data_IF_644910332187
#
_entry.id   IF_644910332187
#
_cell.length_a   1.000
_cell.length_b   1.000
_cell.length_c   1.000
_cell.angle_alpha   90.00
_cell.angle_beta   90.00
_cell.angle_gamma   90.00
#
_symmetry.space_group_name_H-M   'P 1'
#
loop_
_entity.id
_entity.type
_entity.pdbx_description
1 polymer ?
#
# COMPACT_ATOMS: atom_id res chain seq x y z
N UNK A 1 -36.97 -2.52 1.06
CA UNK A 1 -36.26 -3.60 1.27
C UNK A 1 -34.97 -3.89 0.32
N UNK A 2 -34.03 -3.58 1.00
CA UNK A 2 -32.94 -4.56 0.17
C UNK A 2 -32.51 -5.88 0.25
N UNK A 3 -31.96 -6.58 -0.54
CA UNK A 3 -32.08 -7.73 0.32
C UNK A 3 -30.77 -7.55 0.08
N UNK A 4 -30.12 -8.47 1.31
CA UNK A 4 -28.45 -8.88 1.19
C UNK A 4 -28.43 -9.79 0.91
N UNK A 5 -27.40 -10.02 -0.42
CA UNK A 5 -26.98 -11.26 -0.86
C UNK A 5 -26.05 -11.39 0.40
N UNK A 6 -26.10 -12.64 1.39
CA UNK A 6 -25.30 -13.42 1.97
C UNK A 6 -24.37 -14.21 0.89
N UNK A 7 -23.33 -13.99 0.81
CA UNK A 7 -22.06 -14.57 0.16
C UNK A 7 -22.23 -16.16 0.46
N UNK A 8 -22.65 -17.25 -0.34
CA UNK A 8 -22.52 -18.53 -0.01
C UNK A 8 -21.20 -18.62 0.30
N UNK A 9 -20.38 -19.83 1.04
CA UNK A 9 -19.35 -20.12 1.16
C UNK A 9 -19.01 -21.20 0.16
N UNK A 10 -17.80 -20.68 -0.73
CA UNK A 10 -17.82 -21.58 -1.83
C UNK A 10 -17.94 -20.64 -3.02
N UNK A 11 -18.24 -19.21 -2.96
CA UNK A 11 -18.51 -18.99 -4.37
C UNK A 11 -16.84 -18.10 -4.22
N UNK A 12 -15.79 -18.34 -5.21
CA UNK A 12 -15.13 -17.12 -5.23
C UNK A 12 -15.05 -15.81 -5.85
N UNK A 13 -15.77 -14.91 -5.27
CA UNK A 13 -15.78 -14.06 -5.86
C UNK A 13 -14.31 -13.59 -6.19
N UNK A 14 -14.46 -12.32 -7.56
CA UNK A 14 -13.74 -11.64 -8.16
C UNK A 14 -13.26 -10.72 -7.52
N UNK A 15 -11.89 -10.73 -7.32
CA UNK A 15 -10.83 -9.60 -6.45
C UNK A 15 -10.41 -8.63 -6.83
N UNK A 16 -10.18 -7.58 -6.56
CA UNK A 16 -9.27 -7.12 -6.96
C UNK A 16 -8.13 -6.57 -5.97
N UNK A 17 -6.66 -6.03 -6.45
CA UNK A 17 -5.62 -5.63 -5.61
C UNK A 17 -5.42 -4.31 -5.95
N UNK A 18 -5.44 -3.19 -5.30
CA UNK A 18 -4.85 -1.98 -5.35
C UNK A 18 -3.74 -1.78 -3.99
N UNK A 19 -2.45 -1.91 -4.73
CA UNK A 19 -1.41 -1.80 -3.92
C UNK A 19 -0.88 -0.12 -4.31
N UNK A 20 -0.78 0.73 -2.94
CA UNK A 20 -0.33 1.78 -2.86
C UNK A 20 1.28 1.81 -2.04
N UNK A 21 2.20 1.88 -2.68
CA UNK A 21 2.88 2.35 -2.45
C UNK A 21 3.50 3.49 -1.87
N UNK A 22 5.25 4.06 -1.44
CA UNK A 22 5.71 5.16 -1.63
C UNK A 22 6.73 4.88 -0.24
N UNK A 23 8.05 5.84 -0.77
CA UNK A 23 9.01 5.55 0.43
C UNK A 23 8.35 6.01 2.07
N UNK A 24 9.04 5.91 3.14
CA UNK A 24 8.95 6.72 4.22
C UNK A 24 8.44 7.95 4.19
N UNK A 25 7.69 8.80 4.53
CA UNK A 25 7.76 10.20 4.47
C UNK A 25 6.62 10.50 3.46
N UNK A 26 6.29 9.73 2.51
CA UNK A 26 5.13 9.51 1.22
C UNK A 26 3.78 10.05 1.59
N UNK A 27 3.43 9.77 2.95
CA UNK A 27 2.04 9.84 3.49
C UNK A 27 1.21 8.58 3.56
N UNK A 28 1.69 7.57 3.23
CA UNK A 28 1.02 6.51 3.28
C UNK A 28 0.04 6.30 3.92
N UNK A 29 0.30 6.46 5.40
CA UNK A 29 -0.18 5.42 6.71
C UNK A 29 -2.01 6.72 6.80
N UNK A 30 -1.56 7.91 6.83
CA UNK A 30 -2.38 9.32 6.79
C UNK A 30 -3.17 8.72 5.44
N UNK A 31 -2.97 8.62 4.06
CA UNK A 31 -3.80 8.19 2.92
C UNK A 31 -4.75 6.43 3.44
N UNK A 32 -4.09 6.10 4.03
CA UNK A 32 -4.60 4.76 4.55
C UNK A 32 -6.14 4.90 5.12
N UNK A 33 -5.85 5.57 6.50
CA UNK A 33 -6.91 6.57 7.30
C UNK A 33 -8.18 6.75 6.36
N UNK A 34 -7.25 7.67 5.48
CA UNK A 34 -8.81 8.48 4.93
C UNK A 34 -9.31 8.00 3.67
N UNK A 35 -8.78 7.12 3.65
CA UNK A 35 -9.39 5.88 2.45
C UNK A 35 -10.18 4.66 3.11
N UNK A 36 -9.52 4.28 4.71
CA UNK A 36 -10.40 3.94 5.17
C UNK A 36 -12.28 4.80 5.42
N UNK A 37 -11.91 5.68 5.68
CA UNK A 37 -13.28 6.84 6.02
C UNK A 37 -14.14 7.15 5.02
N UNK A 38 -13.51 6.70 3.59
CA UNK A 38 -14.30 7.35 2.39
C UNK A 38 -14.73 5.78 1.68
N UNK A 39 -14.08 4.97 2.05
CA UNK A 39 -14.60 3.72 1.10
C UNK A 39 -15.77 2.75 1.55
N UNK A 40 -15.71 2.21 0.85
CA UNK A 40 -17.31 1.52 1.14
C UNK A 40 -16.50 -0.30 2.15
N UNK A 41 -16.54 0.01 3.73
CA UNK A 41 -15.87 -1.37 4.37
C UNK A 41 -16.69 -2.76 4.05
N UNK A 42 -17.84 -2.90 3.57
CA UNK A 42 -17.97 -4.21 2.99
C UNK A 42 -17.74 -4.85 1.74
N UNK A 43 -16.84 -3.84 0.84
CA UNK A 43 -16.38 -3.93 -0.20
C UNK A 43 -14.97 -4.12 -0.69
N UNK A 44 -14.17 -3.07 0.21
CA UNK A 44 -13.32 -3.09 0.60
C UNK A 44 -12.19 -3.02 1.46
N UNK A 45 -11.03 -3.49 2.05
CA UNK A 45 -10.19 -3.85 2.92
C UNK A 45 -9.25 -3.04 2.70
N UNK A 46 -8.70 -2.02 3.69
CA UNK A 46 -7.69 -1.12 3.69
C UNK A 46 -6.78 -1.88 5.19
N UNK A 47 -5.73 -2.03 4.28
CA UNK A 47 -4.45 -3.05 5.38
C UNK A 47 -2.97 -2.10 5.02
N UNK A 48 -2.84 -1.64 5.64
CA UNK A 48 -1.30 -1.32 6.02
C UNK A 48 -0.31 -3.20 6.19
N UNK A 49 0.83 -2.99 5.37
CA UNK A 49 1.56 -3.80 5.74
C UNK A 49 2.25 -4.38 7.12
N UNK A 50 2.17 -3.05 7.91
CA UNK A 50 2.25 -3.19 9.43
C UNK A 50 1.40 -3.56 10.07
N UNK A 51 -0.02 -3.57 9.94
CA UNK A 51 -0.84 -4.06 10.72
C UNK A 51 -1.05 -5.62 10.12
N UNK A 52 -0.37 -6.35 9.07
CA UNK A 52 -0.44 -7.89 8.90
C UNK A 52 0.14 -8.39 10.09
N UNK A 53 1.23 -8.03 11.18
CA UNK A 53 1.21 -8.83 12.11
C UNK A 53 2.61 -9.24 12.29
N UNK A 54 3.46 -9.20 10.67
CA UNK A 54 4.54 -9.77 10.53
C UNK A 54 5.82 -8.63 10.97
N UNK A 55 6.48 -8.96 11.87
CA UNK A 55 7.55 -7.86 12.07
C UNK A 55 8.48 -7.74 11.04
N UNK A 56 9.52 -6.94 10.38
CA UNK A 56 10.87 -7.11 9.42
C UNK A 56 11.84 -7.58 10.40
N UNK A 57 11.98 -7.40 11.33
CA UNK A 57 13.46 -7.62 12.01
C UNK A 57 13.38 -9.43 12.46
N UNK A 58 11.88 -9.96 11.99
CA UNK A 58 12.16 -11.79 11.74
C UNK A 58 12.35 -12.41 10.71
N UNK A 59 12.58 -11.37 9.98
CA UNK A 59 13.01 -11.59 8.04
C UNK A 59 14.96 -11.16 8.06
N UNK A 60 14.83 -9.78 8.79
CA UNK A 60 16.26 -9.13 8.04
C UNK A 60 17.13 -9.97 8.50
N UNK A 61 18.14 -10.13 7.75
CA UNK A 61 19.61 -10.98 7.69
C UNK A 61 19.40 -12.70 7.67
N UNK A 62 18.41 -13.11 7.07
CA UNK A 62 17.79 -14.71 7.63
C UNK A 62 17.59 -14.71 6.12
N UNK A 63 17.59 -16.02 5.42
CA UNK A 63 17.35 -16.50 4.34
C UNK A 63 15.23 -16.18 4.00
N UNK A 64 14.94 -15.88 5.12
CA UNK A 64 13.38 -15.46 4.81
C UNK A 64 13.27 -14.24 4.07
N UNK A 65 14.37 -13.34 4.56
CA UNK A 65 14.37 -11.37 3.89
C UNK A 65 13.71 -11.54 2.32
N UNK A 66 14.36 -12.21 1.83
CA UNK A 66 13.33 -11.65 0.59
C UNK A 66 11.89 -12.17 0.11
N UNK A 67 11.29 -12.92 1.21
CA UNK A 67 10.03 -13.21 1.32
C UNK A 67 9.21 -11.82 2.15
N UNK A 68 9.42 -11.10 3.03
CA UNK A 68 8.62 -10.41 3.71
C UNK A 68 7.66 -9.64 3.03
N UNK A 69 7.84 -9.46 1.91
CA UNK A 69 7.06 -8.72 1.22
C UNK A 69 5.96 -9.45 0.71
N UNK A 70 6.96 -10.76 0.14
CA UNK A 70 4.87 -11.75 -0.47
C UNK A 70 4.31 -12.33 1.02
N UNK A 71 5.20 -12.33 1.88
CA UNK A 71 4.36 -12.73 3.31
C UNK A 71 3.24 -12.12 3.83
N UNK A 72 3.68 -10.57 4.11
CA UNK A 72 2.79 -9.52 4.39
C UNK A 72 1.75 -9.45 3.40
N UNK A 73 1.78 -9.70 2.00
CA UNK A 73 0.95 -9.22 1.09
C UNK A 73 0.00 -10.43 1.30
N UNK A 74 0.00 -12.03 1.67
CA UNK A 74 -0.70 -13.17 1.76
C UNK A 74 -1.32 -12.99 3.02
N UNK A 75 -0.74 -12.68 3.64
CA UNK A 75 -1.03 -12.30 5.12
C UNK A 75 -2.87 -11.13 5.25
N UNK A 76 -1.98 -10.18 4.76
CA UNK A 76 -3.16 -9.39 3.92
C UNK A 76 -4.65 -9.59 3.46
N UNK A 77 -4.75 -10.25 2.24
CA UNK A 77 -5.43 -11.39 1.86
C UNK A 77 -6.05 -12.28 2.70
N UNK A 78 -5.71 -12.72 3.39
CA UNK A 78 -6.27 -13.90 4.41
C UNK A 78 -7.05 -12.60 5.57
N UNK A 79 -6.72 -11.46 5.92
CA UNK A 79 -7.72 -10.30 6.41
C UNK A 79 -8.69 -9.38 5.83
N UNK A 80 -8.82 -9.68 4.59
CA UNK A 80 -9.50 -9.16 3.61
C UNK A 80 -10.58 -10.15 3.42
N UNK A 81 -10.85 -11.30 3.52
CA UNK A 81 -11.64 -11.87 3.56
C UNK A 81 -12.73 -11.60 2.35
N UNK A 82 -12.26 -11.56 1.23
CA UNK A 82 -12.61 -11.97 -0.09
C UNK A 82 -13.03 -10.68 -0.68
N UNK A 83 -13.06 -9.22 0.36
CA UNK A 83 -12.98 -8.03 -0.06
C UNK A 83 -11.73 -8.07 -1.13
N UNK A 84 -12.31 -6.79 -1.76
CA UNK A 84 -11.53 -5.76 -2.73
C UNK A 84 -10.14 -5.05 -1.60
N UNK A 85 -8.72 -5.57 -2.04
CA UNK A 85 -7.66 -5.39 -1.14
C UNK A 85 -7.33 -4.02 -1.69
N UNK A 86 -7.22 -2.75 -0.77
CA UNK A 86 -6.41 -1.97 -0.79
C UNK A 86 -5.10 -1.86 0.24
N UNK A 87 -4.38 -2.32 -0.40
CA UNK A 87 -2.79 -3.01 0.47
C UNK A 87 -1.94 -1.77 0.52
N UNK A 88 -0.82 -1.27 1.40
CA UNK A 88 -0.62 -0.01 1.87
C UNK A 88 0.72 -0.81 2.11
N UNK A 89 2.24 -0.32 1.43
CA UNK A 89 3.08 -0.87 1.81
C UNK A 89 4.41 0.27 1.38
N UNK A 90 5.62 0.41 1.84
CA UNK A 90 6.94 0.85 1.57
C UNK A 90 7.82 0.19 0.30
N UNK A 91 7.49 -0.83 0.37
CA UNK A 91 8.29 -2.11 -0.64
C UNK A 91 7.65 -1.50 -2.30
N UNK A 92 8.61 -2.29 -2.91
CA UNK A 92 8.88 -2.20 -4.15
C UNK A 92 7.87 -3.40 -4.54
N UNK A 93 6.32 -3.00 -5.42
CA UNK A 93 4.89 -3.95 -5.14
C UNK A 93 5.42 -4.88 -6.72
N UNK A 94 6.47 -4.92 -7.36
CA UNK A 94 7.17 -6.22 -8.04
C UNK A 94 7.13 -6.97 -7.51
N UNK A 95 7.94 -7.02 -6.32
CA UNK A 95 8.64 -8.56 -5.49
C UNK A 95 7.76 -8.89 -5.29
N UNK A 96 6.71 -8.43 -4.98
CA UNK A 96 5.44 -9.17 -3.70
C UNK A 96 4.92 -9.86 -4.71
N UNK A 97 3.89 -9.18 -5.67
CA UNK A 97 2.81 -9.62 -6.40
C UNK A 97 3.40 -11.28 -7.06
N UNK A 98 4.26 -11.38 -7.61
CA UNK A 98 5.02 -12.61 -8.02
C UNK A 98 5.54 -13.89 -7.27
N UNK A 99 5.48 -13.32 -5.99
CA UNK A 99 6.15 -14.31 -4.51
C UNK A 99 4.66 -14.50 -3.70
N UNK A 100 3.80 -14.07 -3.39
CA UNK A 100 2.73 -13.62 -2.30
C UNK A 100 1.84 -15.11 -2.94
N UNK A 101 1.47 -15.50 -2.06
CA UNK A 101 0.15 -16.68 -2.15
C UNK A 101 -0.85 -15.74 -2.62
N UNK A 102 -1.63 -15.74 -3.69
CA UNK A 102 -2.59 -14.97 -3.86
C UNK A 102 -3.61 -15.86 -4.26
N UNK A 103 -5.25 -15.10 -3.62
CA UNK A 103 -6.28 -15.76 -3.85
C UNK A 103 -6.63 -16.40 -5.34
N UNK A 104 -7.45 -17.38 -5.50
CA UNK A 104 -7.76 -17.80 -6.54
C UNK A 104 -8.81 -16.65 -7.70
N UNK A 105 -9.45 -15.79 -6.69
CA UNK A 105 -10.45 -14.94 -6.92
C UNK A 105 -9.45 -13.76 -7.84
N UNK A 106 -8.24 -13.86 -7.08
CA UNK A 106 -7.75 -12.40 -7.77
C UNK A 106 -7.99 -11.99 -9.71
N UNK A 107 -8.71 -11.38 -9.62
CA UNK A 107 -8.72 -10.44 -10.87
C UNK A 107 -7.85 -9.73 -11.66
N UNK A 108 -7.34 -8.63 -10.81
CA UNK A 108 -6.35 -8.16 -11.13
C UNK A 108 -6.08 -7.47 -10.19
N UNK A 109 -4.21 -6.14 -10.27
CA UNK A 109 -3.80 -5.61 -9.87
C UNK A 109 -3.32 -4.24 -10.25
N UNK A 110 -3.46 -3.29 -9.46
CA UNK A 110 -3.21 -1.73 -9.72
C UNK A 110 -2.22 -1.52 -9.11
N UNK A 111 -0.86 -0.60 -9.50
CA UNK A 111 -0.25 -0.08 -8.66
C UNK A 111 -0.50 1.28 -8.70
N UNK A 112 -0.50 2.25 -7.43
CA UNK A 112 -0.57 3.55 -7.09
C UNK A 112 0.69 3.72 -6.88
N UNK A 113 1.11 4.56 -7.05
CA UNK A 113 2.53 5.52 -6.29
C UNK A 113 2.35 7.01 -5.39
N UNK A 114 2.74 6.86 -4.58
CA UNK A 114 2.73 8.43 -4.12
C UNK A 114 4.45 8.59 -3.64
N UNK A 115 4.91 10.21 -3.98
CA UNK A 115 5.69 10.33 -4.50
C UNK A 115 6.03 11.84 -3.73
N UNK A 116 6.77 12.67 -3.82
CA UNK A 116 6.95 13.96 -3.70
C UNK A 116 9.04 14.22 -3.82
N UNK A 117 8.99 15.33 -4.06
CA UNK A 117 10.72 15.63 -4.41
C UNK A 117 11.20 15.57 -2.79
N UNK A 118 12.77 14.72 -3.21
CA UNK A 118 13.57 14.06 -2.28
C UNK A 118 13.59 15.10 -1.03
N UNK A 119 13.59 16.22 -1.42
CA UNK A 119 13.34 17.11 -0.06
C UNK A 119 12.06 17.88 1.00
N UNK A 120 11.13 17.27 0.48
CA UNK A 120 9.99 17.09 0.81
C UNK A 120 9.79 15.72 1.35
N UNK A 121 10.58 14.50 1.21
CA UNK A 121 10.74 13.32 1.94
C UNK A 121 11.29 13.60 2.70
N UNK A 122 12.75 14.03 3.07
CA UNK A 122 13.82 14.65 3.72
C UNK A 122 13.04 15.00 4.58
N UNK A 123 12.20 16.40 4.37
CA UNK A 123 11.51 17.41 5.81
C UNK A 123 10.62 16.34 6.34
N UNK A 124 9.88 15.50 5.96
CA UNK A 124 8.75 14.88 6.42
C UNK A 124 9.53 13.76 7.03
N UNK A 125 11.11 12.85 7.17
CA UNK A 125 11.65 12.01 7.73
C UNK A 125 12.21 12.60 9.19
N UNK A 126 12.63 13.45 8.80
CA UNK A 126 13.34 14.53 10.08
C UNK A 126 12.37 15.42 10.81
N UNK A 127 11.31 15.35 10.34
CA UNK A 127 10.15 15.89 11.22
C UNK A 127 9.38 15.00 12.28
N UNK A 128 9.75 13.68 12.26
CA UNK A 128 9.40 12.22 12.94
C UNK A 128 9.89 12.71 14.02
N UNK A 129 9.14 12.20 15.44
CA UNK A 129 9.98 11.94 16.33
C UNK A 129 11.19 11.22 16.20
N UNK A 130 11.99 11.70 16.93
CA UNK A 130 13.52 10.82 16.84
C UNK A 130 13.81 9.11 17.50
N UNK A 131 12.53 8.95 18.52
CA UNK A 131 12.38 7.08 18.43
C UNK A 131 12.04 6.40 16.98
N UNK A 132 11.76 7.37 15.85
CA UNK A 132 11.48 6.49 14.65
C UNK A 132 12.25 6.04 13.98
N UNK A 133 13.87 7.08 14.34
CA UNK A 133 15.07 6.24 14.06
C UNK A 133 15.93 7.15 12.59
N UNK A 134 14.74 8.43 12.22
CA UNK A 134 15.15 9.14 10.95
C UNK A 134 16.40 10.58 11.26
N UNK A 135 17.15 10.39 12.23
CA UNK A 135 17.68 11.62 12.60
C UNK A 135 19.20 11.51 12.18
N UNK A 136 19.32 11.06 11.48
CA UNK A 136 21.01 10.49 10.63
C UNK A 136 20.87 10.62 9.13
N UNK A 137 21.63 11.02 8.17
CA UNK A 137 22.01 11.05 6.73
C UNK A 137 21.68 9.29 6.23
N UNK A 138 22.23 8.54 7.32
CA UNK A 138 22.81 6.96 6.59
C UNK A 138 20.94 6.45 6.97
N UNK A 139 20.35 6.65 7.97
CA UNK A 139 19.13 6.33 8.03
C UNK A 139 18.12 6.91 6.73
N UNK A 140 18.08 8.20 6.55
CA UNK A 140 17.19 8.62 5.56
C UNK A 140 17.70 8.63 4.13
N UNK A 141 18.99 8.12 3.38
CA UNK A 141 19.44 7.42 2.79
C UNK A 141 18.98 6.43 1.70
N UNK A 142 18.59 5.67 2.26
CA UNK A 142 17.80 4.63 2.07
C UNK A 142 16.21 4.93 0.77
N UNK A 143 15.59 5.85 1.93
CA UNK A 143 13.92 6.42 1.75
C UNK A 143 14.63 7.08 0.54
N UNK A 144 15.22 8.09 0.58
CA UNK A 144 15.51 8.92 -0.82
C UNK A 144 15.77 7.96 -2.14
N UNK A 145 16.92 6.76 -1.68
CA UNK A 145 17.08 5.93 -2.97
C UNK A 145 15.97 5.48 -3.96
N UNK A 146 15.23 4.92 -2.68
CA UNK A 146 14.15 4.30 -3.18
C UNK A 146 12.58 5.61 -4.09
N UNK A 147 12.96 6.74 -3.17
CA UNK A 147 11.83 7.69 -3.67
C UNK A 147 12.35 7.74 -5.16
N UNK A 148 13.59 8.13 -5.56
CA UNK A 148 14.44 8.38 -6.91
C UNK A 148 14.12 6.95 -8.24
N UNK A 149 13.86 5.97 -6.94
CA UNK A 149 13.82 4.90 -7.50
C UNK A 149 12.40 5.14 -8.50
N UNK A 150 11.41 5.37 -7.28
CA UNK A 150 9.86 5.10 -7.50
C UNK A 150 9.98 6.43 -8.92
N UNK A 151 10.02 7.91 -8.80
CA UNK A 151 10.17 8.69 -10.01
C UNK A 151 10.71 8.30 -11.34
N UNK A 152 11.69 7.68 -11.03
CA UNK A 152 12.21 6.67 -12.69
C UNK A 152 11.61 5.84 -12.81
N UNK A 153 10.57 5.23 -12.90
CA UNK A 153 9.92 4.02 -12.90
C UNK A 153 8.25 4.80 -12.75
N UNK A 154 7.84 5.61 -12.50
CA UNK A 154 6.69 6.49 -12.61
C UNK A 154 5.92 5.84 -13.87
N UNK A 155 6.85 5.28 -15.11
CA UNK A 155 5.34 4.53 -15.90
C UNK A 155 4.82 3.14 -15.31
N UNK A 156 5.49 2.49 -14.74
CA UNK A 156 5.43 0.97 -14.11
C UNK A 156 3.83 1.17 -13.35
N UNK A 157 3.40 2.69 -12.39
CA UNK A 157 2.09 2.61 -11.83
C UNK A 157 0.87 3.20 -12.38
N UNK A 158 -0.33 2.43 -12.35
CA UNK A 158 -1.58 2.85 -13.48
C UNK A 158 -2.09 4.45 -12.62
N UNK A 159 -1.55 5.05 -11.50
CA UNK A 159 -1.94 5.93 -10.88
C UNK A 159 -0.51 6.10 -10.18
N UNK A 160 -0.09 7.62 -10.79
CA UNK A 160 0.91 8.29 -10.26
C UNK A 160 0.66 9.59 -9.45
N UNK A 161 1.09 10.06 -8.01
CA UNK A 161 0.40 10.94 -7.74
C UNK A 161 1.87 11.65 -6.64
N UNK A 162 1.82 13.07 -7.17
CA UNK A 162 3.14 13.86 -6.65
C UNK A 162 2.14 14.36 -5.13
N UNK A 163 2.63 14.18 -4.11
CA UNK A 163 2.12 14.17 -2.93
C UNK A 163 2.41 16.15 -2.50
N UNK A 164 3.51 16.57 -2.66
CA UNK A 164 4.43 18.00 -2.33
C UNK A 164 3.12 18.82 -1.96
N UNK A 165 2.04 18.96 -2.75
CA UNK A 165 1.00 20.10 -3.10
C UNK A 165 -0.27 19.60 -2.55
N UNK A 166 -0.43 18.82 -2.29
CA UNK A 166 -1.79 17.87 -1.92
C UNK A 166 -1.95 17.61 -0.34
N UNK A 167 -3.24 17.81 0.03
CA UNK A 167 -3.65 17.26 1.22
C UNK A 167 -3.81 16.11 1.09
N UNK A 168 -3.66 15.70 2.71
CA UNK A 168 -4.28 13.53 2.20
C UNK A 168 -5.24 13.57 2.19
N UNK A 169 -6.39 14.75 2.41
CA UNK A 169 -7.87 14.11 2.38
C UNK A 169 -7.90 14.69 0.39
N UNK A 170 -7.31 15.76 0.04
CA UNK A 170 -6.91 15.64 -2.02
C UNK A 170 -6.43 14.18 -2.60
N UNK A 171 -5.79 13.70 -1.68
CA UNK A 171 -4.64 12.52 -2.46
C UNK A 171 -5.61 11.31 -2.19
N UNK A 172 -6.51 11.19 -1.06
CA UNK A 172 -7.11 9.97 -0.39
C UNK A 172 -8.98 10.23 -1.71
N UNK A 173 -8.97 11.17 -2.36
CA UNK A 173 -10.51 11.41 -3.07
C UNK A 173 -9.43 11.04 -4.70
N UNK A 174 -8.60 11.36 -4.88
CA UNK A 174 -7.81 10.90 -6.23
C UNK A 174 -7.68 9.49 -6.25
N UNK A 175 -7.32 8.82 -5.16
CA UNK A 175 -6.80 7.55 -5.57
C UNK A 175 -8.45 6.54 -4.92
N UNK A 176 -9.53 6.77 -4.77
CA UNK A 176 -11.13 6.40 -4.29
C UNK A 176 -11.52 6.93 -5.80
N UNK A 177 -11.84 7.98 -6.38
CA UNK A 177 -12.49 8.00 -7.83
C UNK A 177 -11.52 7.48 -8.76
N UNK A 178 -9.85 6.71 -8.59
CA UNK A 178 -9.27 5.99 -9.36
C UNK A 178 -9.72 4.03 -9.41
N UNK A 179 -9.99 4.03 -8.18
CA UNK A 179 -10.45 2.73 -7.70
C UNK A 179 -12.01 2.45 -8.00
N UNK A 180 -12.91 3.76 -8.03
CA UNK A 180 -14.50 3.27 -8.59
C UNK A 180 -14.16 3.44 -9.86
N UNK A 181 -14.05 3.65 -10.48
CA UNK A 181 -13.23 3.51 -12.35
C UNK A 181 -13.16 2.61 -12.47
N UNK A 182 -12.53 1.58 -11.71
CA UNK A 182 -12.09 0.42 -12.20
C UNK A 182 -12.81 -0.99 -11.41
N UNK A 183 -14.27 -0.72 -10.66
CA UNK A 183 -14.74 -1.64 -9.84
C UNK A 183 -16.65 -1.19 -10.15
N UNK A 184 -16.88 -0.64 -10.88
CA UNK A 184 -17.74 -0.08 -11.89
C UNK A 184 -18.05 -0.73 -12.84
#
# INVERSE_FOLDING_TARGET
MRQFAVRRQGDVGEMKLFMITGTCGAGKSTIKDELTARLDPERYACIDSDETGLNWWDYAGTEREGRYGADTLSRAFGKAEGRDLVFVSCMAPHDYVTKAEVPEGLTATFLIALWAPDRIIEQRLRARPAERGFTTDEAIRPHIAYNQWIGRNRGKYQLFIDTEDQTPGETAERIRLFINRLTE
#
